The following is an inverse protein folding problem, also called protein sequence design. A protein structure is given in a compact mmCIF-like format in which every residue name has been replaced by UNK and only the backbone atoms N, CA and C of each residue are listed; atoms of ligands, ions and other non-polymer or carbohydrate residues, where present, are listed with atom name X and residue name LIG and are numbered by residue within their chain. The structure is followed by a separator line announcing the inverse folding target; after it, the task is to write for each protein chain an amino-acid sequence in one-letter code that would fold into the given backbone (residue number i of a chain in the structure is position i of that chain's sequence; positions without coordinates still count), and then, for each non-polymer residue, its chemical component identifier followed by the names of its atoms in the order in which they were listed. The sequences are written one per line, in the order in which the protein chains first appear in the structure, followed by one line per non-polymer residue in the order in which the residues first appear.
data_IF_462685071960
#
_entry.id   IF_462685071960
#
_cell.length_a   1.000
_cell.length_b   1.000
_cell.length_c   1.000
_cell.angle_alpha   90.00
_cell.angle_beta   90.00
_cell.angle_gamma   90.00
#
_symmetry.space_group_name_H-M   'P 1'
#
loop_
_entity.id
_entity.type
_entity.pdbx_description
1 polymer ?
#
# COMPACT_ATOMS: atom_id res chain seq x y z
N UNK A 1 -35.18 74.59 42.65
CA UNK A 1 -34.21 74.77 42.67
C UNK A 1 -33.38 73.28 41.70
N UNK A 2 -32.96 73.85 40.34
CA UNK A 2 -32.86 73.06 39.14
C UNK A 2 -31.57 72.56 38.49
N UNK A 3 -31.71 72.24 37.26
CA UNK A 3 -30.30 72.01 36.17
C UNK A 3 -29.65 70.98 36.29
N UNK A 4 -29.68 70.34 35.41
CA UNK A 4 -29.70 70.40 33.72
C UNK A 4 -28.81 70.84 33.25
N UNK A 5 -28.02 70.53 32.77
CA UNK A 5 -27.10 71.14 31.51
C UNK A 5 -26.31 70.28 30.29
N UNK A 6 -26.89 69.24 29.16
CA UNK A 6 -26.20 69.92 27.69
C UNK A 6 -25.19 70.49 27.65
N UNK A 7 -24.57 70.38 26.54
CA UNK A 7 -25.20 70.04 24.92
C UNK A 7 -23.52 69.89 23.89
N UNK A 8 -24.36 68.99 23.00
CA UNK A 8 -24.17 69.42 21.55
C UNK A 8 -22.19 68.88 21.26
N UNK A 9 -21.85 68.54 20.33
CA UNK A 9 -21.73 68.45 19.02
C UNK A 9 -20.90 69.57 18.31
N UNK A 10 -20.44 69.47 17.41
CA UNK A 10 -20.96 69.25 16.04
C UNK A 10 -19.40 68.57 14.83
N UNK A 11 -19.75 68.65 13.60
CA UNK A 11 -19.18 68.69 12.35
C UNK A 11 -17.34 68.31 12.41
N UNK A 12 -17.73 66.81 10.87
CA UNK A 12 -16.74 66.91 10.08
C UNK A 12 -15.92 67.63 9.84
N UNK A 13 -14.42 67.19 8.79
CA UNK A 13 -14.30 67.93 7.18
C UNK A 13 -13.23 66.93 7.46
N UNK A 14 -12.57 66.31 6.20
CA UNK A 14 -12.49 66.01 4.75
C UNK A 14 -10.83 66.24 4.72
N UNK A 15 -10.27 65.36 3.71
CA UNK A 15 -9.46 65.61 3.19
C UNK A 15 -8.12 66.33 2.80
N UNK A 16 -6.70 66.33 2.50
CA UNK A 16 -6.28 66.01 1.52
C UNK A 16 -4.06 66.28 1.53
N UNK A 17 -3.85 64.91 0.45
CA UNK A 17 -2.89 65.05 -0.17
C UNK A 17 -1.37 66.14 0.72
N UNK A 18 0.00 65.41 0.68
CA UNK A 18 0.60 65.18 -0.08
C UNK A 18 2.45 65.11 0.85
N UNK A 19 3.18 63.53 -0.04
CA UNK A 19 4.60 63.93 -0.70
C UNK A 19 5.59 64.35 0.47
N UNK A 20 6.74 63.68 1.36
CA UNK A 20 7.98 64.31 1.28
C UNK A 20 8.90 62.79 1.04
N UNK A 21 9.36 63.00 -0.04
CA UNK A 21 10.78 61.76 -0.44
C UNK A 21 11.57 61.72 0.85
N UNK A 22 11.67 59.45 0.84
CA UNK A 22 12.72 59.05 0.08
C UNK A 22 14.40 60.17 0.56
N UNK A 23 15.71 59.30 1.21
CA UNK A 23 16.36 58.31 1.67
C UNK A 23 17.57 58.45 2.44
N UNK A 24 18.29 57.33 3.41
CA UNK A 24 18.28 55.97 3.42
C UNK A 24 19.50 55.36 4.53
N UNK A 25 19.66 54.28 4.83
CA UNK A 25 20.29 53.72 5.64
C UNK A 25 19.79 53.41 6.73
N UNK A 26 20.19 51.88 7.19
CA UNK A 26 20.82 50.72 7.07
C UNK A 26 20.06 49.54 7.38
N UNK A 27 20.43 48.58 6.39
CA UNK A 27 19.44 47.21 6.63
C UNK A 27 20.93 46.08 6.87
N UNK A 28 20.66 45.67 8.13
CA UNK A 28 21.78 44.01 8.47
C UNK A 28 20.08 42.66 8.93
N UNK A 29 20.32 41.64 8.47
CA UNK A 29 19.47 40.77 8.42
C UNK A 29 19.20 40.12 9.85
N UNK A 30 18.01 40.17 10.25
CA UNK A 30 18.44 38.85 11.50
C UNK A 30 17.07 37.56 11.01
N UNK A 31 17.36 36.69 11.18
CA UNK A 31 16.92 35.12 10.62
C UNK A 31 15.86 35.16 11.57
N UNK A 32 14.79 34.66 11.11
CA UNK A 32 13.44 34.47 11.55
C UNK A 32 13.06 33.17 11.28
N UNK A 33 13.04 32.14 12.11
CA UNK A 33 12.61 30.44 11.74
C UNK A 33 11.38 30.42 11.51
N UNK A 34 10.76 29.96 10.34
CA UNK A 34 9.21 29.63 9.80
C UNK A 34 8.93 28.77 10.91
N UNK A 35 8.27 28.88 11.86
CA UNK A 35 7.00 28.07 12.48
C UNK A 35 5.86 28.02 11.35
N UNK A 36 4.90 26.77 10.95
CA UNK A 36 4.15 26.44 10.01
C UNK A 36 2.88 27.41 10.69
N UNK A 37 2.37 28.47 10.45
CA UNK A 37 0.69 29.13 11.00
C UNK A 37 0.26 28.14 10.18
N UNK A 38 -0.83 27.93 10.66
CA UNK A 38 -2.55 27.37 10.19
C UNK A 38 -2.78 28.20 9.31
N UNK A 39 -3.15 28.18 7.86
CA UNK A 39 -4.38 28.78 6.94
C UNK A 39 -5.80 28.27 7.39
N UNK A 40 -6.94 28.92 7.66
CA UNK A 40 -8.30 29.20 7.74
C UNK A 40 -8.81 29.51 6.52
N UNK A 41 -9.59 29.17 5.80
CA UNK A 41 -10.21 29.50 4.57
C UNK A 41 -11.91 29.25 5.20
N UNK A 42 -12.78 30.14 5.39
CA UNK A 42 -14.35 30.22 5.12
C UNK A 42 -14.92 29.97 3.60
N UNK A 43 -15.74 29.01 3.63
CA UNK A 43 -16.79 28.83 2.32
C UNK A 43 -18.04 28.12 3.31
N UNK A 44 -19.07 29.34 2.81
CA UNK A 44 -20.58 29.37 3.10
C UNK A 44 -20.83 28.56 1.52
N UNK A 45 -21.47 27.00 1.71
CA UNK A 45 -22.95 26.53 1.01
C UNK A 45 -23.56 25.92 1.68
N UNK A 46 -24.79 26.51 1.85
CA UNK A 46 -26.10 25.68 1.81
C UNK A 46 -26.04 25.19 3.66
N UNK A 47 -25.82 26.21 4.83
CA UNK A 47 -26.61 25.98 6.05
C UNK A 47 -26.09 24.71 6.86
N UNK A 48 -25.29 24.08 6.86
CA UNK A 48 -24.95 23.07 7.54
C UNK A 48 -23.43 23.39 8.50
N UNK A 49 -23.31 23.78 9.66
CA UNK A 49 -21.77 23.99 9.99
C UNK A 49 -20.99 22.59 10.11
N UNK A 50 -20.39 21.98 9.47
CA UNK A 50 -19.78 21.29 9.74
C UNK A 50 -18.77 21.78 10.21
N UNK A 51 -18.23 21.41 11.54
CA UNK A 51 -16.86 21.60 11.83
C UNK A 51 -15.40 20.51 11.50
N UNK A 52 -14.92 21.21 10.80
CA UNK A 52 -13.65 20.32 10.23
C UNK A 52 -12.72 20.03 11.59
N UNK A 53 -12.75 18.94 11.57
CA UNK A 53 -12.39 18.03 12.98
C UNK A 53 -10.34 18.24 11.76
N UNK A 54 -9.77 18.44 12.71
CA UNK A 54 -7.89 18.15 12.75
C UNK A 54 -7.73 17.74 11.96
N UNK A 55 -6.31 18.02 11.23
CA UNK A 55 -5.60 18.36 10.23
C UNK A 55 -4.90 16.58 10.37
N UNK A 56 -4.97 15.95 10.58
CA UNK A 56 -4.37 14.67 10.46
C UNK A 56 -4.44 14.27 9.40
N UNK A 57 -3.61 14.49 8.31
CA UNK A 57 -3.31 13.43 6.99
C UNK A 57 -3.66 12.14 6.56
N UNK A 58 -4.19 11.36 5.93
CA UNK A 58 -4.08 10.07 5.46
C UNK A 58 -3.04 9.38 5.15
N UNK A 59 -2.78 8.83 6.28
CA UNK A 59 -1.31 7.74 6.65
C UNK A 59 -1.38 6.37 4.85
N UNK A 60 -0.14 6.09 5.07
CA UNK A 60 -0.19 4.78 4.44
C UNK A 60 0.41 3.65 5.49
N UNK A 61 -0.29 2.93 5.88
CA UNK A 61 0.19 1.97 7.08
C UNK A 61 0.61 0.08 6.59
N UNK A 62 0.06 -0.02 5.42
CA UNK A 62 0.58 -1.17 4.43
C UNK A 62 0.83 -0.68 3.08
N UNK A 63 2.16 -1.06 2.78
CA UNK A 63 2.75 -1.07 1.39
C UNK A 63 3.02 -2.34 0.52
N UNK A 64 2.50 -2.85 0.02
CA UNK A 64 3.20 -3.89 -1.23
C UNK A 64 2.95 -3.84 -2.81
N UNK A 65 4.17 -3.63 -3.15
CA UNK A 65 4.58 -3.96 -4.68
C UNK A 65 5.19 -5.33 -5.26
N UNK A 66 5.04 -5.21 -7.08
CA UNK A 66 6.12 -6.41 -7.56
C UNK A 66 6.04 -5.69 -8.11
N UNK A 67 7.52 -6.03 -9.36
CA UNK A 67 8.38 -5.59 -10.47
C UNK A 67 8.91 -7.45 -10.77
N UNK A 68 9.53 -7.11 -11.38
CA UNK A 68 9.77 -8.31 -12.87
C UNK A 68 11.71 -7.88 -12.57
N UNK A 69 11.93 -8.82 -11.76
CA UNK A 69 13.73 -8.90 -11.27
C UNK A 69 14.44 -8.24 -12.69
N UNK A 70 14.21 -8.23 -13.64
CA UNK A 70 15.01 -7.84 -15.34
C UNK A 70 14.86 -6.51 -15.46
N UNK A 71 13.96 -5.42 -14.23
CA UNK A 71 14.26 -4.06 -14.21
C UNK A 71 15.02 -3.20 -13.08
N UNK A 72 16.02 -4.26 -12.23
CA UNK A 72 16.98 -3.94 -11.51
C UNK A 72 18.23 -3.43 -11.96
N UNK A 73 18.10 -4.09 -13.68
CA UNK A 73 19.55 -3.59 -14.28
C UNK A 73 19.39 -2.08 -14.90
N UNK A 74 18.06 -1.58 -14.42
CA UNK A 74 17.82 -0.12 -14.84
C UNK A 74 17.92 1.01 -14.05
N UNK A 75 18.38 0.24 -12.53
CA UNK A 75 18.39 0.86 -11.18
C UNK A 75 19.30 2.35 -11.27
N UNK A 76 20.37 1.98 -11.79
CA UNK A 76 21.54 3.20 -12.25
C UNK A 76 21.65 4.25 -13.21
N UNK A 77 20.27 4.11 -13.91
CA UNK A 77 19.77 4.73 -15.37
C UNK A 77 18.83 5.63 -14.59
N UNK A 78 18.10 5.88 -13.28
CA UNK A 78 17.16 6.65 -12.80
C UNK A 78 17.15 8.06 -13.71
N UNK A 79 18.23 8.83 -13.70
CA UNK A 79 18.23 10.16 -14.03
C UNK A 79 17.54 10.81 -15.40
N UNK A 80 17.35 9.33 -16.13
CA UNK A 80 17.09 9.57 -17.13
C UNK A 80 15.54 9.62 -17.29
N UNK A 81 14.18 9.12 -16.46
CA UNK A 81 13.29 8.83 -17.03
C UNK A 81 12.08 10.30 -16.23
N UNK A 82 12.65 10.70 -15.96
CA UNK A 82 12.13 12.18 -15.43
C UNK A 82 12.11 12.88 -16.48
N UNK A 83 10.85 13.25 -17.26
CA UNK A 83 10.86 14.09 -18.34
C UNK A 83 9.70 15.34 -18.34
N UNK A 84 9.86 15.61 -17.02
CA UNK A 84 9.10 16.95 -16.36
C UNK A 84 10.04 18.04 -16.53
N UNK A 85 9.86 19.04 -17.62
CA UNK A 85 10.96 20.04 -18.31
C UNK A 85 10.22 21.41 -17.20
N UNK A 86 9.19 21.31 -16.64
CA UNK A 86 9.23 22.64 -15.49
C UNK A 86 10.04 22.81 -14.94
N UNK A 87 10.28 24.10 -13.95
CA UNK A 87 11.14 24.76 -13.22
C UNK A 87 11.45 24.15 -11.75
N UNK A 88 10.06 23.24 -11.46
CA UNK A 88 9.87 22.55 -10.19
C UNK A 88 10.31 21.22 -10.56
N UNK A 89 10.31 21.04 -11.59
CA UNK A 89 10.51 19.30 -12.37
C UNK A 89 12.06 19.31 -12.51
N UNK A 90 12.41 20.17 -12.41
CA UNK A 90 14.01 20.58 -12.93
C UNK A 90 14.62 21.07 -11.62
N UNK A 91 14.41 21.18 -10.66
CA UNK A 91 15.12 21.27 -9.45
C UNK A 91 14.92 20.11 -8.69
N UNK A 92 13.68 19.38 -8.90
CA UNK A 92 13.74 18.26 -8.22
C UNK A 92 14.08 17.10 -8.78
N UNK A 93 14.40 17.05 -10.44
CA UNK A 93 15.95 16.04 -10.87
C UNK A 93 17.04 16.35 -10.02
N UNK A 94 17.42 17.66 -10.07
CA UNK A 94 18.37 18.00 -9.31
C UNK A 94 18.48 17.07 -8.01
N UNK A 95 17.62 17.71 -6.90
CA UNK A 95 17.54 16.89 -5.88
C UNK A 95 17.77 15.14 -5.88
N UNK A 96 16.24 14.62 -6.48
CA UNK A 96 16.33 13.45 -7.00
C UNK A 96 17.98 12.49 -7.73
N UNK A 97 18.28 13.38 -8.71
CA UNK A 97 19.87 13.34 -9.24
C UNK A 97 20.86 12.82 -8.06
N UNK A 98 20.78 13.90 -7.36
CA UNK A 98 22.06 14.16 -6.35
C UNK A 98 21.82 13.01 -4.95
N UNK A 99 20.39 12.23 -5.33
CA UNK A 99 20.30 11.31 -4.34
C UNK A 99 21.17 9.92 -4.58
N UNK A 100 20.66 9.86 -6.24
CA UNK A 100 21.36 8.35 -7.03
C UNK A 100 22.36 8.57 -7.27
N UNK A 101 23.21 9.66 -7.25
CA UNK A 101 24.15 10.00 -8.17
C UNK A 101 25.13 9.56 -6.42
N UNK A 102 24.30 9.35 -5.70
CA UNK A 102 25.83 8.74 -4.30
C UNK A 102 25.93 7.40 -4.13
N UNK A 103 24.78 6.60 -4.70
CA UNK A 103 24.68 5.06 -4.52
C UNK A 103 25.43 4.62 -5.98
N UNK A 104 26.56 4.10 -5.72
CA UNK A 104 27.33 3.01 -6.38
C UNK A 104 26.36 1.57 -6.40
N UNK A 105 25.86 1.67 -8.05
CA UNK A 105 25.16 0.76 -8.73
C UNK A 105 26.39 -0.23 -9.48
N UNK A 106 25.79 -1.76 -9.49
CA UNK A 106 26.67 -2.63 -9.86
C UNK A 106 26.86 -2.56 -11.40
N UNK A 107 28.06 -2.62 -11.92
CA UNK A 107 28.03 -2.73 -13.14
C UNK A 107 27.25 -4.39 -13.72
N UNK A 108 26.80 -4.36 -15.20
CA UNK A 108 25.87 -5.49 -15.24
C UNK A 108 27.59 -6.12 -16.24
N UNK A 109 27.25 -7.24 -16.58
CA UNK A 109 28.75 -7.68 -17.58
C UNK A 109 27.69 -8.06 -19.21
N UNK A 110 28.96 -7.58 -20.14
CA UNK A 110 28.46 -7.44 -21.14
C UNK A 110 28.62 -8.93 -22.18
N UNK A 111 27.90 -9.63 -22.34
CA UNK A 111 28.10 -10.97 -23.68
C UNK A 111 29.12 -10.59 -24.37
N UNK A 112 30.52 -11.36 -24.11
CA UNK A 112 31.39 -11.68 -25.41
C UNK A 112 31.62 -12.92 -25.67
N UNK A 113 31.14 -12.85 -27.37
CA UNK A 113 30.25 -13.99 -27.91
C UNK A 113 32.07 -14.53 -28.49
N UNK A 114 32.24 -15.67 -27.84
CA UNK A 114 33.71 -16.56 -27.92
C UNK A 114 33.65 -16.99 -29.55
N UNK A 115 34.60 -15.98 -30.34
CA UNK A 115 35.18 -16.53 -31.33
C UNK A 115 35.78 -17.68 -31.98
N UNK A 116 35.51 -18.47 -32.68
CA UNK A 116 36.37 -20.03 -33.59
C UNK A 116 36.31 -20.95 -32.48
N UNK A 117 35.69 -20.63 -31.53
CA UNK A 117 35.00 -21.84 -30.59
C UNK A 117 34.18 -23.00 -30.95
N UNK A 118 34.24 -23.86 -30.18
CA UNK A 118 33.20 -25.04 -30.60
C UNK A 118 31.95 -24.81 -29.37
N UNK A 119 31.21 -25.45 -30.44
CA UNK A 119 29.44 -25.44 -29.42
C UNK A 119 29.82 -25.27 -28.33
N UNK A 120 30.26 -26.33 -27.44
CA UNK A 120 30.48 -26.79 -26.02
C UNK A 120 31.31 -25.00 -25.34
N UNK A 121 32.13 -24.62 -25.66
CA UNK A 121 32.80 -23.47 -25.48
C UNK A 121 31.66 -22.14 -25.52
N UNK A 122 30.84 -22.56 -26.03
CA UNK A 122 29.71 -21.17 -26.36
C UNK A 122 28.77 -21.51 -25.53
N UNK A 123 28.49 -22.51 -25.54
CA UNK A 123 27.55 -22.72 -24.21
C UNK A 123 27.75 -22.39 -23.06
N UNK A 124 29.07 -23.07 -22.92
CA UNK A 124 30.02 -22.62 -21.60
C UNK A 124 29.96 -20.79 -20.90
N UNK A 125 30.22 -20.15 -21.99
CA UNK A 125 30.69 -18.77 -21.91
C UNK A 125 29.44 -18.21 -21.81
N UNK A 126 27.76 -19.07 -22.39
CA UNK A 126 26.45 -18.41 -21.85
C UNK A 126 25.62 -18.75 -20.48
N UNK A 127 26.74 -19.73 -20.38
CA UNK A 127 26.21 -19.95 -18.74
C UNK A 127 27.06 -19.23 -17.78
N UNK A 128 28.09 -18.77 -17.73
CA UNK A 128 28.98 -18.23 -17.08
C UNK A 128 28.72 -16.61 -17.22
N UNK A 129 28.26 -16.23 -18.41
CA UNK A 129 27.37 -14.66 -18.16
C UNK A 129 26.31 -14.84 -17.90
N UNK A 130 25.16 -15.88 -18.29
CA UNK A 130 24.06 -15.65 -17.14
C UNK A 130 24.21 -15.83 -15.49
N UNK A 131 25.42 -16.27 -14.89
CA UNK A 131 25.59 -16.30 -13.50
C UNK A 131 25.98 -14.90 -13.60
N UNK A 132 26.81 -14.60 -13.87
CA UNK A 132 27.35 -13.33 -13.82
C UNK A 132 26.15 -12.06 -14.00
N UNK A 133 25.69 -11.78 -14.87
CA UNK A 133 24.36 -11.44 -14.67
C UNK A 133 23.79 -11.47 -13.76
N UNK A 134 22.71 -12.38 -12.97
CA UNK A 134 22.37 -12.86 -11.93
C UNK A 134 23.16 -12.16 -10.82
N UNK A 135 23.97 -12.68 -10.84
CA UNK A 135 24.92 -11.98 -9.44
C UNK A 135 25.20 -10.26 -9.33
N UNK A 136 25.45 -9.72 -10.57
CA UNK A 136 24.79 -8.18 -10.82
C UNK A 136 23.46 -8.02 -10.65
N UNK A 137 21.98 -8.83 -10.59
CA UNK A 137 20.83 -8.67 -10.30
C UNK A 137 20.73 -8.49 -8.53
N UNK A 138 20.89 -9.53 -7.92
CA UNK A 138 20.88 -9.55 -6.73
C UNK A 138 21.91 -8.82 -6.05
N UNK A 139 23.01 -8.13 -6.39
CA UNK A 139 23.75 -7.23 -5.40
C UNK A 139 22.94 -5.90 -6.03
N UNK A 140 22.57 -5.52 -7.54
CA UNK A 140 21.81 -4.59 -7.62
C UNK A 140 20.56 -4.41 -6.11
N UNK A 141 20.02 -5.40 -6.39
CA UNK A 141 18.75 -6.03 -5.19
C UNK A 141 19.25 -4.92 -3.85
N UNK A 142 20.15 -5.90 -3.42
CA UNK A 142 20.93 -5.47 -1.71
C UNK A 142 20.64 -3.88 -2.04
N UNK A 143 21.56 -3.14 -3.02
CA UNK A 143 21.90 -2.04 -2.97
C UNK A 143 20.71 -1.14 -3.33
N UNK A 144 19.93 -1.61 -3.76
CA UNK A 144 18.35 -1.01 -4.03
C UNK A 144 17.57 -0.64 -2.65
N UNK A 145 17.31 -2.12 -1.99
CA UNK A 145 17.17 -1.77 -0.55
C UNK A 145 17.31 -1.08 0.42
N UNK A 146 18.59 -1.33 0.54
CA UNK A 146 19.67 -0.42 1.80
C UNK A 146 20.13 1.45 0.87
N UNK A 147 20.17 1.10 0.18
CA UNK A 147 20.72 3.04 -0.25
C UNK A 147 19.33 3.99 -0.68
N UNK A 148 18.30 3.11 -1.45
CA UNK A 148 17.10 3.94 -1.99
C UNK A 148 15.88 3.52 -1.19
N UNK A 149 15.32 2.56 -0.24
CA UNK A 149 14.20 2.27 0.46
C UNK A 149 15.16 2.55 1.66
N UNK A 150 15.77 2.41 2.26
CA UNK A 150 16.59 2.30 3.43
C UNK A 150 16.49 1.12 4.62
N UNK A 151 16.52 -0.24 3.69
CA UNK A 151 16.32 -1.12 5.09
C UNK A 151 17.79 -2.38 4.68
N UNK A 152 17.65 -2.85 5.47
CA UNK A 152 18.64 -4.30 5.36
C UNK A 152 17.89 -5.27 4.79
N UNK A 153 18.33 -6.25 4.38
CA UNK A 153 17.99 -7.19 3.78
C UNK A 153 18.18 -8.61 4.65
N UNK A 154 17.61 -9.02 5.59
CA UNK A 154 17.61 -10.26 6.48
C UNK A 154 17.65 -11.53 5.76
N UNK A 155 18.93 -12.71 6.34
CA UNK A 155 18.75 -14.21 5.85
C UNK A 155 17.57 -14.74 5.10
N UNK A 156 17.38 -15.78 4.53
CA UNK A 156 16.56 -16.32 4.02
C UNK A 156 16.26 -17.31 5.02
N UNK A 157 14.32 -16.86 5.46
CA UNK A 157 13.14 -17.85 6.23
C UNK A 157 13.32 -19.21 5.35
N UNK A 158 13.69 -19.76 4.66
CA UNK A 158 13.79 -21.04 3.76
C UNK A 158 12.67 -20.92 3.88
N UNK A 159 11.42 -20.39 3.87
CA UNK A 159 10.28 -20.54 3.18
C UNK A 159 9.89 -19.94 2.16
N UNK A 160 9.24 -19.96 1.45
CA UNK A 160 8.79 -19.15 0.61
C UNK A 160 7.26 -18.67 0.78
N UNK A 161 6.60 -17.50 0.31
CA UNK A 161 5.53 -16.63 0.42
C UNK A 161 4.48 -16.17 -0.65
N UNK A 162 3.77 -16.23 -0.70
CA UNK A 162 2.60 -16.54 -1.38
C UNK A 162 3.31 -16.42 -3.10
N UNK A 163 3.35 -17.73 -2.91
CA UNK A 163 3.95 -18.61 -4.60
C UNK A 163 5.54 -17.95 -4.65
N UNK A 164 5.71 -17.68 -4.11
CA UNK A 164 7.23 -17.76 -4.31
C UNK A 164 8.08 -18.26 -3.47
N UNK A 165 9.15 -18.43 -3.86
CA UNK A 165 10.42 -19.93 -3.18
C UNK A 165 10.92 -19.33 -2.49
N UNK A 166 11.20 -18.27 -2.25
CA UNK A 166 12.06 -17.66 -1.09
C UNK A 166 11.57 -16.89 -0.18
N UNK A 167 11.92 -16.09 1.01
CA UNK A 167 11.65 -14.83 1.48
C UNK A 167 12.18 -14.62 2.33
N UNK A 168 12.79 -13.30 2.60
CA UNK A 168 13.84 -12.81 3.30
C UNK A 168 13.17 -11.35 3.91
N UNK A 169 13.32 -10.87 5.40
CA UNK A 169 12.53 -9.93 6.31
C UNK A 169 13.35 -9.26 5.66
N UNK A 170 12.90 -7.58 6.10
CA UNK A 170 13.55 -6.90 6.47
C UNK A 170 13.50 -5.99 7.41
N UNK A 171 14.50 -5.54 7.74
CA UNK A 171 14.93 -4.68 8.91
C UNK A 171 15.29 -2.97 8.92
N UNK A 172 15.63 -2.22 9.91
CA UNK A 172 15.72 -1.44 9.59
C UNK A 172 17.15 -1.28 9.39
N UNK A 173 18.10 -0.04 9.29
CA UNK A 173 19.71 0.14 8.85
C UNK A 173 20.33 0.22 10.50
N UNK A 174 19.64 0.74 11.03
CA UNK A 174 20.57 1.54 11.93
C UNK A 174 20.69 0.25 13.35
N UNK A 175 19.68 -0.30 13.93
CA UNK A 175 19.88 -1.46 14.67
C UNK A 175 19.52 -2.39 14.04
N UNK A 176 19.45 -3.13 12.74
CA UNK A 176 19.02 -4.22 12.45
C UNK A 176 18.26 -5.41 12.81
N UNK A 177 17.49 -4.49 14.08
CA UNK A 177 16.68 -5.66 15.14
C UNK A 177 15.18 -5.37 14.99
N UNK A 178 14.35 -4.18 14.14
CA UNK A 178 12.96 -4.08 13.78
C UNK A 178 13.05 -4.31 12.46
N UNK A 179 11.93 -5.03 12.11
CA UNK A 179 11.44 -5.70 11.39
C UNK A 179 10.84 -4.74 10.58
N UNK A 180 10.90 -4.11 9.35
CA UNK A 180 10.62 -3.68 8.46
C UNK A 180 9.47 -4.60 7.96
N UNK A 181 9.43 -4.91 7.29
CA UNK A 181 8.50 -6.22 5.88
C UNK A 181 8.94 -6.97 5.75
N UNK A 182 9.36 -7.35 4.13
CA UNK A 182 9.53 -8.62 3.73
C UNK A 182 9.83 -8.11 2.17
N UNK A 183 11.60 -9.47 1.43
CA UNK A 183 11.11 -9.35 0.28
C UNK A 183 10.80 -10.72 -0.67
N UNK A 184 10.17 -11.25 -1.48
CA UNK A 184 9.80 -12.34 -1.59
C UNK A 184 10.60 -12.83 -2.95
N UNK A 185 11.29 -14.41 -3.64
CA UNK A 185 11.63 -13.75 -4.76
C UNK A 185 11.57 -15.23 -5.72
N UNK A 186 11.76 -15.64 -6.52
CA UNK A 186 11.70 -16.54 -7.52
C UNK A 186 10.62 -17.51 -7.39
N UNK A 187 9.82 -17.86 -8.71
CA UNK A 187 8.76 -18.22 -8.95
C UNK A 187 8.20 -16.76 -9.80
N UNK A 188 7.20 -17.28 -9.72
CA UNK A 188 5.85 -15.97 -10.16
C UNK A 188 6.30 -15.06 -11.40
N UNK A 189 6.82 -15.70 -12.62
CA UNK A 189 7.62 -15.48 -13.56
C UNK A 189 8.29 -14.15 -13.39
N UNK A 190 9.43 -14.27 -12.02
CA UNK A 190 10.89 -13.97 -12.32
C UNK A 190 10.28 -12.41 -11.31
N UNK A 191 9.10 -12.14 -10.69
CA UNK A 191 8.83 -11.03 -10.18
C UNK A 191 9.47 -11.38 -9.21
N UNK A 192 9.65 -9.98 -8.23
CA UNK A 192 10.07 -9.33 -6.97
C UNK A 192 8.74 -9.03 -6.22
N UNK A 193 7.99 -9.64 -5.14
CA UNK A 193 7.22 -9.19 -4.25
C UNK A 193 7.60 -8.41 -2.99
N UNK A 194 7.45 -7.03 -2.82
CA UNK A 194 7.82 -6.39 -1.68
C UNK A 194 6.90 -5.81 -0.51
N UNK A 195 6.91 -6.41 0.46
CA UNK A 195 5.61 -5.78 1.63
C UNK A 195 6.37 -4.98 2.32
N UNK A 196 6.08 -3.87 3.34
CA UNK A 196 5.99 -2.93 4.17
C UNK A 196 4.82 -2.97 5.74
N UNK A 197 5.67 -3.58 6.45
CA UNK A 197 4.36 -3.36 7.38
C UNK A 197 4.18 -1.41 7.81
N UNK A 198 3.08 -1.03 8.37
CA UNK A 198 2.93 0.02 9.06
C UNK A 198 4.27 0.50 9.81
N UNK A 199 4.91 -0.09 10.46
CA UNK A 199 6.70 0.32 10.92
C UNK A 199 7.23 0.57 9.84
N UNK A 200 7.11 -0.21 9.33
CA UNK A 200 8.04 -0.07 7.95
C UNK A 200 7.77 1.02 6.81
N UNK A 201 6.34 0.98 6.30
CA UNK A 201 5.61 2.77 5.60
C UNK A 201 6.16 3.97 6.83
N UNK A 202 6.07 3.91 8.32
CA UNK A 202 6.85 5.01 8.95
C UNK A 202 7.79 5.36 8.36
N UNK A 203 8.83 4.05 8.68
CA UNK A 203 10.30 4.51 8.50
C UNK A 203 10.59 5.20 6.99
N UNK A 204 9.65 4.73 6.00
CA UNK A 204 10.04 4.71 4.97
C UNK A 204 9.58 6.40 4.09
N UNK A 205 8.73 6.75 4.76
CA UNK A 205 7.73 7.90 4.32
C UNK A 205 8.72 9.35 5.37
N UNK A 206 8.99 8.84 6.36
CA UNK A 206 10.04 9.77 7.53
C UNK A 206 11.02 10.67 6.22
N UNK A 207 11.83 9.42 4.95
CA UNK A 207 12.73 9.64 4.63
C UNK A 207 12.55 10.01 3.32
N UNK A 208 11.55 9.44 2.58
CA UNK A 208 10.97 9.31 0.90
C UNK A 208 9.64 10.23 1.25
N UNK A 209 9.77 11.22 0.17
CA UNK A 209 8.27 11.67 -0.36
C UNK A 209 7.12 10.34 -0.88
N UNK A 210 6.43 10.74 -1.12
CA UNK A 210 5.41 9.52 -1.50
C UNK A 210 5.82 9.65 -3.12
N UNK A 211 6.05 11.45 -3.44
CA UNK A 211 6.03 11.34 -4.71
C UNK A 211 7.72 11.00 -5.71
N UNK A 212 8.49 11.01 -4.94
CA UNK A 212 9.71 10.27 -4.95
C UNK A 212 9.89 8.59 -5.25
N UNK A 213 8.84 8.20 -4.78
CA UNK A 213 8.63 6.80 -4.56
C UNK A 213 7.65 6.01 -5.48
N UNK A 214 6.69 7.17 -5.63
CA UNK A 214 6.13 7.18 -7.22
C UNK A 214 6.97 6.73 -7.95
N UNK A 215 7.88 7.99 -8.40
CA UNK A 215 8.63 8.08 -9.50
C UNK A 215 9.55 7.23 -9.65
N UNK A 216 10.49 6.89 -8.28
CA UNK A 216 11.04 5.37 -8.94
C UNK A 216 10.24 4.10 -9.42
N UNK A 217 9.41 3.79 -8.51
CA UNK A 217 8.23 2.93 -8.89
C UNK A 217 7.84 2.18 -9.88
N UNK A 218 7.67 3.61 -10.74
CA UNK A 218 6.58 3.73 -12.03
C UNK A 218 7.82 4.16 -13.21
N UNK A 219 8.87 4.71 -13.03
CA UNK A 219 10.00 5.13 -14.60
C UNK A 219 10.76 3.98 -14.15
N UNK A 220 11.46 3.32 -13.26
CA UNK A 220 12.61 2.21 -13.07
C UNK A 220 11.99 1.06 -12.76
N UNK A 221 11.01 0.87 -12.13
CA UNK A 221 10.67 -0.60 -11.83
C UNK A 221 9.33 -0.90 -12.89
N UNK A 222 8.94 -0.11 -13.70
CA UNK A 222 7.96 -0.35 -14.65
C UNK A 222 6.71 -0.69 -14.02
N UNK A 223 6.54 -0.65 -12.55
CA UNK A 223 5.02 -0.83 -11.99
C UNK A 223 3.82 0.00 -12.02
N UNK A 224 2.99 -0.18 -12.31
CA UNK A 224 1.48 0.80 -12.90
C UNK A 224 0.90 0.28 -11.91
N UNK A 225 0.89 -0.69 -10.92
CA UNK A 225 -0.35 -0.85 -9.91
C UNK A 225 0.82 -1.35 -9.05
N UNK A 226 0.10 -0.99 -7.68
CA UNK A 226 0.09 -1.52 -6.39
C UNK A 226 -0.43 -2.60 -5.91
N UNK A 227 0.52 -3.75 -5.58
CA UNK A 227 -0.13 -5.26 -4.85
C UNK A 227 -1.31 -4.93 -3.96
N UNK A 228 -1.22 -4.16 -2.68
CA UNK A 228 -1.73 -4.04 -1.53
C UNK A 228 -1.08 -2.00 -1.13
N UNK A 229 -2.41 -1.48 -0.77
CA UNK A 229 -1.91 -0.27 -0.06
C UNK A 229 -2.59 0.10 1.09
N UNK A 230 -2.62 0.03 2.41
CA UNK A 230 -3.57 0.34 3.40
C UNK A 230 -3.09 1.90 3.44
N UNK A 231 -4.94 2.31 3.52
CA UNK A 231 -4.78 3.85 3.77
C UNK A 231 -4.96 4.21 5.02
N UNK A 232 -5.02 5.02 5.98
CA UNK A 232 -5.60 4.69 7.27
C UNK A 232 -5.55 6.61 7.69
N UNK A 233 -7.16 6.90 8.71
CA UNK A 233 -7.00 7.99 8.90
C UNK A 233 -6.75 8.11 10.75
N UNK A 234 -6.33 8.41 11.44
CA UNK A 234 -6.62 8.49 12.46
C UNK A 234 -7.30 10.22 13.65
N UNK A 235 -8.49 9.30 14.30
CA UNK A 235 -9.42 10.51 14.41
C UNK A 235 -9.27 10.04 16.16
N UNK A 236 -9.36 11.28 16.56
CA UNK A 236 -8.81 11.94 17.88
C UNK A 236 -9.32 12.60 19.19
N UNK A 237 -10.52 13.23 18.16
CA UNK A 237 -11.66 13.65 18.88
C UNK A 237 -13.05 12.75 18.97
N UNK A 238 -12.99 11.58 18.11
CA UNK A 238 -14.11 10.54 18.31
C UNK A 238 -15.08 10.76 17.79
N UNK A 239 -15.02 11.46 16.49
CA UNK A 239 -16.74 11.91 15.55
C UNK A 239 -16.53 10.68 14.48
N UNK A 240 -15.63 9.85 14.13
CA UNK A 240 -15.41 8.66 13.18
C UNK A 240 -15.48 7.37 13.81
N UNK A 241 -16.04 6.85 14.84
CA UNK A 241 -16.17 5.83 15.92
C UNK A 241 -16.92 4.49 15.22
N UNK A 242 -16.92 3.60 15.84
CA UNK A 242 -17.27 2.21 15.28
C UNK A 242 -18.77 2.73 15.08
N UNK A 243 -19.93 3.26 15.98
CA UNK A 243 -20.87 3.42 15.63
C UNK A 243 -21.42 4.13 14.50
N UNK A 244 -20.22 5.62 14.22
CA UNK A 244 -20.78 6.23 13.28
C UNK A 244 -20.58 5.10 11.63
N UNK A 245 -19.27 4.37 11.72
CA UNK A 245 -19.23 3.38 10.60
C UNK A 245 -20.34 2.79 10.59
N UNK A 246 -21.03 1.86 11.41
CA UNK A 246 -22.46 1.04 11.87
C UNK A 246 -23.74 2.24 10.74
N UNK A 247 -24.01 3.50 11.27
CA UNK A 247 -24.72 4.51 10.68
C UNK A 247 -24.35 4.54 9.28
N UNK A 248 -23.40 5.05 8.86
CA UNK A 248 -22.79 4.95 7.24
C UNK A 248 -23.07 3.72 6.97
N UNK A 249 -23.20 2.41 7.31
CA UNK A 249 -23.06 1.71 6.35
C UNK A 249 -24.46 1.00 5.87
N UNK A 250 -25.82 1.77 7.17
CA UNK A 250 -26.62 1.69 7.03
C UNK A 250 -27.46 2.74 6.09
N UNK A 251 -26.94 3.31 5.97
CA UNK A 251 -26.62 5.05 4.90
C UNK A 251 -26.43 4.24 3.52
N UNK A 252 -25.85 3.35 3.32
CA UNK A 252 -25.19 2.89 2.38
C UNK A 252 -24.16 3.85 1.85
N UNK A 253 -22.85 4.39 2.44
CA UNK A 253 -22.17 5.14 2.21
C UNK A 253 -20.74 4.43 1.88
N UNK A 254 -20.88 3.18 2.14
CA UNK A 254 -19.83 2.29 1.54
C UNK A 254 -20.01 1.31 0.03
N UNK A 255 -21.21 1.58 -0.30
CA UNK A 255 -22.12 1.71 -1.52
C UNK A 255 -21.72 1.97 -2.64
N UNK A 256 -20.39 1.91 -3.64
CA UNK A 256 -20.60 2.57 -4.61
C UNK A 256 -21.12 1.72 -6.27
N UNK A 257 -21.34 0.61 -5.79
CA UNK A 257 -22.01 -0.12 -7.36
C UNK A 257 -21.87 -1.62 -6.74
N UNK A 258 -22.78 -2.58 -7.34
CA UNK A 258 -22.89 -3.74 -7.52
C UNK A 258 -23.76 -4.60 -5.81
N UNK A 259 -23.05 -5.45 -5.65
CA UNK A 259 -23.72 -5.91 -4.25
C UNK A 259 -23.03 -5.33 -2.97
N UNK A 260 -24.07 -4.64 -2.07
CA UNK A 260 -23.49 -4.38 -1.11
C UNK A 260 -22.29 -4.96 -0.48
N UNK A 261 -21.37 -4.49 0.24
CA UNK A 261 -20.26 -5.24 1.06
C UNK A 261 -20.54 -6.01 2.06
N UNK A 262 -19.88 -6.46 2.64
CA UNK A 262 -20.32 -7.45 3.73
C UNK A 262 -20.03 -6.44 5.25
N UNK A 263 -20.97 -6.86 5.91
CA UNK A 263 -20.29 -6.19 7.63
C UNK A 263 -20.42 -7.26 8.25
N UNK A 264 -19.16 -6.92 9.29
CA UNK A 264 -19.02 -7.96 10.50
C UNK A 264 -18.35 -6.64 11.89
N UNK A 265 -19.07 -6.71 12.73
CA UNK A 265 -18.96 -5.55 13.90
C UNK A 265 -17.93 -6.78 15.16
N UNK A 266 -17.08 -6.93 15.14
CA UNK A 266 -16.07 -7.66 16.51
C UNK A 266 -16.18 -6.23 17.80
N UNK A 267 -16.95 -6.81 18.69
CA UNK A 267 -16.33 -6.19 20.29
C UNK A 267 -16.77 -6.99 21.36
N UNK A 268 -14.56 -7.71 21.57
CA UNK A 268 -13.92 -8.39 22.59
C UNK A 268 -14.72 -8.27 23.97
N UNK A 269 -15.01 -8.85 24.77
CA UNK A 269 -15.44 -8.97 25.60
C UNK A 269 -14.52 -9.47 27.43
N UNK A 270 -13.96 -9.26 27.85
CA UNK A 270 -13.48 -9.74 29.28
C UNK A 270 -14.30 -9.25 30.63
N UNK A 271 -15.49 -9.88 30.96
CA UNK A 271 -16.46 -9.39 31.87
C UNK A 271 -17.05 -8.38 31.30
N UNK A 272 -17.16 -7.11 32.30
CA UNK A 272 -17.67 -6.35 31.89
C UNK A 272 -16.95 -4.83 31.25
N UNK A 273 -15.38 -5.60 30.66
CA UNK A 273 -14.72 -4.80 30.13
C UNK A 273 -14.52 -4.93 28.66
N UNK A 274 -14.71 -4.25 27.95
CA UNK A 274 -14.39 -3.98 26.17
C UNK A 274 -12.86 -3.95 26.09
N UNK A 275 -12.42 -5.24 25.47
CA UNK A 275 -10.69 -5.23 25.29
C UNK A 275 -10.88 -5.10 23.43
N UNK A 276 -11.69 -5.12 22.62
CA UNK A 276 -11.89 -3.94 21.78
C UNK A 276 -12.57 -3.21 21.03
N UNK A 277 -12.58 -2.96 20.21
CA UNK A 277 -13.91 -2.84 18.90
C UNK A 277 -13.46 -2.49 17.66
N UNK A 278 -13.88 -3.18 16.57
CA UNK A 278 -13.62 -3.10 15.41
C UNK A 278 -14.83 -3.22 14.58
N UNK A 279 -15.16 -2.62 13.19
CA UNK A 279 -16.12 -2.97 12.21
C UNK A 279 -15.28 -3.18 10.70
N UNK A 280 -15.88 -4.79 10.34
CA UNK A 280 -15.38 -4.75 9.28
C UNK A 280 -16.01 -4.31 8.11
N UNK A 281 -15.75 -3.31 6.90
CA UNK A 281 -16.77 -3.95 5.76
C UNK A 281 -16.36 -4.56 4.61
N UNK A 282 -16.74 -5.44 4.31
CA UNK A 282 -16.17 -6.10 2.80
C UNK A 282 -15.42 -7.07 3.39
N UNK A 283 -14.68 -7.70 2.19
CA UNK A 283 -13.95 -9.06 2.64
C UNK A 283 -12.39 -8.85 2.25
N UNK A 284 -11.34 -9.27 3.13
CA UNK A 284 -10.07 -9.29 3.33
C UNK A 284 -9.81 -10.27 1.60
N UNK A 285 -11.01 -10.79 0.74
CA UNK A 285 -10.39 -11.25 -0.55
C UNK A 285 -10.82 -10.36 -1.65
N UNK A 286 -11.53 -9.37 -1.10
CA UNK A 286 -11.93 -8.07 -2.13
C UNK A 286 -10.49 -6.80 -2.56
N UNK A 287 -11.10 -6.14 -3.06
CA UNK A 287 -10.23 -5.14 -3.98
C UNK A 287 -10.22 -4.14 -2.43
N UNK A 288 -11.03 -3.84 -1.87
CA UNK A 288 -11.57 -2.47 -0.97
C UNK A 288 -11.65 -3.36 0.06
N UNK A 289 -11.51 -2.95 1.12
CA UNK A 289 -11.62 -3.98 2.40
C UNK A 289 -11.44 -2.94 3.85
N UNK A 290 -12.76 -2.47 4.51
CA UNK A 290 -12.13 -1.41 5.42
C UNK A 290 -12.41 -1.96 6.52
N UNK A 291 -11.38 -1.09 7.93
CA UNK A 291 -11.38 -1.92 9.11
C UNK A 291 -11.31 -0.50 9.27
N UNK A 292 -12.90 0.11 10.24
CA UNK A 292 -12.82 0.90 11.97
C UNK A 292 -12.68 0.43 13.12
N UNK A 293 -12.28 0.75 13.50
CA UNK A 293 -11.33 0.56 15.12
C UNK A 293 -11.26 1.20 16.15
N UNK A 294 -11.30 1.27 17.46
CA UNK A 294 -10.68 1.65 18.69
C UNK A 294 -9.18 1.15 18.61
N UNK A 295 -8.27 2.39 18.10
CA UNK A 295 -6.85 2.11 18.03
C UNK A 295 -6.62 2.25 19.38
N UNK A 296 -6.59 3.05 20.35
CA UNK A 296 -6.44 3.68 21.17
C UNK A 296 -6.64 2.21 22.40
N UNK A 297 -7.59 1.35 22.53
CA UNK A 297 -7.96 -0.04 23.05
C UNK A 297 -6.62 -0.66 22.51
N UNK A 298 -6.29 -0.97 20.89
CA UNK A 298 -5.73 -1.53 20.93
C UNK A 298 -4.37 -1.57 20.85
N UNK A 299 -3.87 -0.52 21.30
CA UNK A 299 -2.77 -0.11 22.25
C UNK A 299 -2.48 -0.24 23.31
N UNK A 300 -3.36 -0.48 24.19
CA UNK A 300 -3.90 -0.44 25.57
C UNK A 300 -4.39 0.58 26.27
N UNK A 301 -4.75 0.96 25.52
CA UNK A 301 -4.93 3.15 26.37
C UNK A 301 -5.89 3.17 26.57
N UNK A 302 -6.34 3.19 27.68
CA UNK A 302 -7.94 3.05 28.27
C UNK A 302 -8.24 4.53 28.11
N UNK A 303 -7.39 5.47 28.81
CA UNK A 303 -8.12 7.00 29.11
C UNK A 303 -7.70 7.49 27.45
N UNK A 304 -7.87 7.29 26.19
CA UNK A 304 -7.74 8.17 25.26
C UNK A 304 -8.78 8.22 24.22
N UNK A 305 -9.25 8.64 23.56
CA UNK A 305 -9.86 8.78 22.49
C UNK A 305 -8.90 8.87 20.77
N UNK A 306 -8.99 7.31 20.48
CA UNK A 306 -8.56 7.32 19.29
C UNK A 306 -9.24 6.51 18.63
N UNK A 307 -9.81 6.49 17.30
CA UNK A 307 -10.33 5.78 16.36
C UNK A 307 -9.92 5.66 15.12
N UNK A 308 -9.83 4.57 14.28
CA UNK A 308 -8.30 4.23 13.30
C UNK A 308 -9.91 3.96 11.99
N UNK A 309 -9.88 4.35 11.18
CA UNK A 309 -10.25 4.03 9.82
C UNK A 309 -9.13 3.84 8.81
N UNK A 310 -9.24 2.82 8.96
CA UNK A 310 -7.96 2.26 7.63
C UNK A 310 -8.59 1.03 6.35
N UNK A 311 -8.33 1.87 4.87
CA UNK A 311 -8.65 0.84 4.06
C UNK A 311 -7.38 0.05 3.54
N UNK A 312 -7.48 -1.10 3.23
CA UNK A 312 -6.93 -2.06 2.10
C UNK A 312 -7.34 -2.39 0.99
N UNK A 313 -6.25 -1.64 -0.40
CA UNK A 313 -6.50 -1.23 -1.21
C UNK A 313 -5.87 -2.37 -2.41
N UNK A 314 -6.32 -3.31 -2.79
CA UNK A 314 -5.40 -4.07 -3.55
C UNK A 314 -5.65 -3.94 -4.93
N UNK A 315 -4.32 -3.87 -6.09
CA UNK A 315 -4.69 -4.00 -7.76
C UNK A 315 -4.75 -2.39 -8.00
N UNK A 316 -4.46 -1.74 -7.14
CA UNK A 316 -5.03 -0.13 -7.98
C UNK A 316 -3.17 0.78 -8.12
N UNK A 317 -4.15 1.71 -9.16
CA UNK A 317 -3.01 2.34 -9.90
C UNK A 317 -2.38 3.22 -9.11
N UNK A 318 -0.61 2.92 -9.63
CA UNK A 318 0.24 3.37 -8.92
C UNK A 318 0.15 5.30 -8.12
N UNK A 319 -1.03 5.91 -9.17
CA UNK A 319 -0.88 7.22 -8.39
C UNK A 319 -1.51 7.14 -7.38
N UNK A 320 -2.23 6.47 -6.57
CA UNK A 320 -2.71 6.19 -5.08
C UNK A 320 -1.36 6.49 -4.08
N UNK A 321 -0.25 6.27 -4.22
CA UNK A 321 0.64 6.69 -3.81
C UNK A 321 1.10 8.23 -3.88
N UNK A 322 0.92 8.85 -4.76
CA UNK A 322 1.41 10.10 -4.84
C UNK A 322 0.17 11.07 -4.18
N UNK A 323 -1.27 10.68 -4.33
CA UNK A 323 -2.22 11.66 -3.59
C UNK A 323 -2.71 10.81 -2.83
N UNK A 324 -2.47 10.19 -1.74
CA UNK A 324 -2.83 9.23 -0.66
C UNK A 324 -4.46 10.20 -0.50
N UNK A 325 -4.32 11.14 -0.04
CA UNK A 325 -5.71 11.70 0.47
C UNK A 325 -6.43 11.86 -0.29
N UNK A 326 -6.61 12.26 -1.63
CA UNK A 326 -7.55 12.27 -3.06
C UNK A 326 -7.96 10.53 -3.20
N UNK A 327 -6.85 9.92 -3.03
CA UNK A 327 -7.49 8.49 -3.31
C UNK A 327 -8.40 7.72 -2.35
N UNK A 328 -8.04 7.82 -0.94
CA UNK A 328 -8.58 8.21 0.09
C UNK A 328 -11.00 8.16 0.04
N UNK A 329 -10.45 9.52 0.08
CA UNK A 329 -11.31 10.45 -0.16
C UNK A 329 -12.54 10.37 -1.36
N UNK A 330 -12.08 9.67 -2.40
CA UNK A 330 -12.43 8.95 -3.49
C UNK A 330 -13.03 7.46 -3.65
N UNK A 331 -12.83 6.89 -2.57
CA UNK A 331 -13.51 5.53 -2.94
C UNK A 331 -14.68 5.41 -2.22
N UNK A 332 -15.41 6.21 -1.30
CA UNK A 332 -16.82 6.20 -1.25
C UNK A 332 -16.88 7.32 -0.43
N UNK A 333 -18.35 7.35 -0.53
CA UNK A 333 -18.88 8.66 0.61
C UNK A 333 -18.61 8.73 2.15
N UNK A 334 -18.22 7.82 2.61
CA UNK A 334 -17.96 7.16 3.97
C UNK A 334 -16.28 7.94 4.33
N UNK A 335 -15.69 7.69 3.45
CA UNK A 335 -14.20 8.19 2.77
C UNK A 335 -14.46 9.66 2.46
N UNK A 336 -15.30 10.24 1.66
CA UNK A 336 -15.51 11.62 1.54
C UNK A 336 -15.74 12.08 2.42
N UNK A 337 -16.63 11.66 3.37
CA UNK A 337 -16.74 12.15 4.83
C UNK A 337 -15.63 12.59 5.97
N UNK A 338 -14.80 11.84 5.33
CA UNK A 338 -13.54 11.92 6.80
C UNK A 338 -12.59 12.72 5.97
N UNK A 339 -12.33 12.69 4.89
CA UNK A 339 -11.16 13.11 4.42
C UNK A 339 -11.78 14.03 3.14
N UNK A 340 -11.89 15.57 3.37
CA UNK A 340 -12.77 16.12 1.94
C UNK A 340 -12.16 16.78 0.89
N UNK A 341 -10.76 16.39 0.57
CA UNK A 341 -9.84 16.51 -0.13
C UNK A 341 -10.24 16.22 -1.65
N UNK A 342 -9.90 17.19 -2.71
CA UNK A 342 -10.04 16.95 -4.35
C UNK A 342 -10.25 15.37 -4.56
N UNK A 343 -11.00 15.23 -5.19
CA UNK A 343 -11.38 13.48 -5.40
C UNK A 343 -10.64 13.02 -6.67
N UNK A 344 -9.68 12.22 -6.20
CA UNK A 344 -8.83 11.50 -7.63
C UNK A 344 -9.90 9.74 -7.50
N UNK A 345 -10.59 9.98 -8.57
CA UNK A 345 -11.09 8.09 -8.79
C UNK A 345 -9.99 7.09 -8.83
N UNK A 346 -10.18 6.46 -8.15
CA UNK A 346 -8.86 5.26 -7.81
C UNK A 346 -9.61 3.99 -8.76
N UNK A 347 -8.97 4.15 -10.09
CA UNK A 347 -8.88 2.88 -11.05
C UNK A 347 -8.87 1.45 -10.71
N UNK A 348 -9.66 0.66 -10.94
CA UNK A 348 -9.08 -0.75 -10.69
C UNK A 348 -9.35 -1.22 -12.02
N UNK A 349 -8.64 -2.51 -12.51
CA UNK A 349 -8.65 -3.01 -13.71
C UNK A 349 -9.33 -4.16 -13.69
N UNK A 350 -10.53 -4.48 -14.72
CA UNK A 350 -10.82 -5.66 -14.97
C UNK A 350 -9.78 -6.46 -15.17
N UNK A 351 -9.63 -7.79 -14.93
CA UNK A 351 -8.44 -8.58 -15.66
C UNK A 351 -9.28 -9.53 -16.78
N UNK A 352 -9.02 -8.97 -18.29
CA UNK A 352 -9.38 -10.53 -19.12
C UNK A 352 -9.06 -12.22 -18.51
N UNK A 353 -10.29 -12.50 -18.21
CA UNK A 353 -10.30 -13.97 -17.90
C UNK A 353 -9.74 -15.09 -18.00
N UNK A 354 -9.07 -15.01 -19.24
CA UNK A 354 -8.00 -16.35 -20.13
C UNK A 354 -6.65 -16.21 -19.66
N UNK A 355 -6.10 -15.27 -19.51
CA UNK A 355 -4.71 -15.21 -18.99
C UNK A 355 -4.69 -16.07 -17.23
N UNK A 356 -5.72 -15.96 -16.43
CA UNK A 356 -6.68 -16.19 -15.26
C UNK A 356 -6.44 -17.87 -14.95
N UNK A 357 -6.53 -18.45 -16.01
CA UNK A 357 -6.80 -19.74 -15.80
C UNK A 357 -5.14 -20.34 -15.81
N UNK A 358 -4.55 -20.14 -16.56
CA UNK A 358 -3.15 -20.26 -16.72
C UNK A 358 -2.28 -20.17 -15.40
N UNK A 359 -2.65 -19.32 -15.01
CA UNK A 359 -1.90 -18.63 -13.85
C UNK A 359 -2.60 -19.52 -12.22
N UNK A 360 -3.97 -19.96 -12.32
CA UNK A 360 -4.67 -20.41 -11.83
C UNK A 360 -3.96 -22.05 -11.28
N UNK A 361 -3.64 -22.76 -12.58
CA UNK A 361 -3.39 -24.13 -12.57
C UNK A 361 -1.68 -23.75 -12.03
N UNK A 362 -1.12 -22.82 -12.28
CA UNK A 362 0.37 -22.97 -11.71
C UNK A 362 0.78 -22.46 -10.11
N UNK A 363 -0.74 -21.52 -10.01
CA UNK A 363 -0.87 -21.89 -8.39
C UNK A 363 -1.05 -23.25 -8.00
N UNK A 364 -2.20 -23.20 -8.06
CA UNK A 364 -2.47 -24.63 -7.29
C UNK A 364 -1.45 -26.19 -7.67
N UNK A 365 -0.85 -25.66 -8.39
CA UNK A 365 0.62 -26.91 -8.46
C UNK A 365 1.07 -26.86 -7.70
N UNK A 366 1.72 -24.82 -7.81
CA UNK A 366 2.39 -24.77 -6.30
C UNK A 366 2.69 -24.96 -4.87
N UNK A 367 0.91 -25.09 -4.55
CA UNK A 367 0.32 -24.50 -3.02
C UNK A 367 -0.05 -25.24 -2.37
N UNK A 368 -1.20 -26.50 -3.45
CA UNK A 368 -1.61 -27.43 -3.08
C UNK A 368 -1.39 -29.26 -4.31
N UNK A 369 -0.33 -28.90 -4.74
CA UNK A 369 -0.29 -29.94 -5.59
C UNK A 369 0.70 -31.34 -5.42
N UNK A 370 1.13 -31.31 -3.91
CA UNK A 370 2.06 -32.24 -3.43
C UNK A 370 0.63 -33.11 -2.62
N UNK A 371 -0.26 -32.82 -2.24
CA UNK A 371 -1.63 -32.92 -1.60
C UNK A 371 -2.59 -33.33 -2.29
N UNK A 372 -2.47 -32.53 -3.85
CA UNK A 372 -3.38 -33.55 -4.72
C UNK A 372 -2.71 -34.61 -5.43
N UNK A 373 -0.89 -35.10 -5.14
CA UNK A 373 -0.65 -36.09 -5.93
C UNK A 373 -0.71 -37.54 -4.67
N UNK A 374 -0.64 -36.80 -3.03
CA UNK A 374 -1.11 -38.30 -1.91
C UNK A 374 -2.04 -38.26 -2.04
N UNK A 375 -3.35 -37.58 -2.28
CA UNK A 375 -4.69 -37.80 -2.70
C UNK A 375 -5.38 -38.91 -3.99
N UNK A 376 -4.06 -38.56 -5.16
CA UNK A 376 -4.50 -39.46 -6.46
C UNK A 376 -4.11 -40.76 -6.16
N UNK A 377 -2.41 -40.64 -5.38
CA UNK A 377 -1.90 -41.92 -4.55
C UNK A 377 -3.05 -42.67 -3.54
N UNK A 378 -3.66 -42.33 -3.01
CA UNK A 378 -4.66 -42.83 -1.71
C UNK A 378 -5.43 -43.44 -2.60
N UNK A 379 -5.83 -43.06 -4.01
CA UNK A 379 -6.75 -43.94 -4.38
C UNK A 379 -6.32 -44.49 -5.63
N UNK A 380 -4.99 -44.98 -5.51
CA UNK A 380 -4.48 -45.78 -6.44
C UNK A 380 -4.23 -45.12 -7.94
N UNK A 381 -4.14 -44.24 -7.92
CA UNK A 381 -3.62 -43.29 -9.04
C UNK A 381 -5.37 -43.28 -9.97
N UNK A 382 -6.05 -43.35 -9.58
CA UNK A 382 -7.83 -43.00 -9.98
C UNK A 382 -8.07 -41.68 -9.87
N UNK A 383 -7.48 -40.64 -11.11
CA UNK A 383 -8.04 -39.60 -10.91
C UNK A 383 -9.21 -38.82 -11.25
N UNK A 384 -9.93 -40.15 -11.55
CA UNK A 384 -11.51 -39.78 -11.53
C UNK A 384 -12.11 -39.62 -9.76
N UNK A 385 -11.67 -40.97 -9.55
CA UNK A 385 -11.88 -40.77 -7.63
C UNK A 385 -11.71 -39.72 -6.51
N UNK A 386 -10.31 -39.43 -6.74
CA UNK A 386 -9.48 -38.54 -6.48
C UNK A 386 -10.21 -37.40 -6.57
N UNK A 387 -10.60 -36.72 -8.24
CA UNK A 387 -10.89 -35.64 -8.35
C UNK A 387 -12.28 -35.56 -8.08
N UNK A 388 -13.06 -36.32 -8.29
CA UNK A 388 -14.31 -36.14 -7.29
C UNK A 388 -14.57 -36.25 -5.57
N UNK A 389 -13.79 -36.87 -5.17
CA UNK A 389 -13.47 -36.46 -3.49
C UNK A 389 -13.41 -35.11 -2.99
N UNK A 390 -12.65 -34.00 -3.99
CA UNK A 390 -12.45 -33.27 -3.78
C UNK A 390 -13.36 -31.73 -4.18
N UNK A 391 -14.37 -32.50 -4.83
CA UNK A 391 -15.11 -31.74 -5.44
C UNK A 391 -16.27 -31.26 -4.39
N UNK A 392 -16.70 -30.16 -3.91
CA UNK A 392 -17.69 -29.83 -2.99
C UNK A 392 -18.90 -30.74 -3.97
N UNK A 393 -19.86 -31.08 -2.63
CA UNK A 393 -21.52 -31.40 -2.75
C UNK A 393 -22.50 -30.43 -3.82
N UNK A 394 -21.50 -29.15 -3.74
CA UNK A 394 -22.47 -28.26 -4.54
C UNK A 394 -21.90 -28.40 -5.70
N UNK A 395 -22.27 -29.70 -7.03
CA UNK A 395 -22.55 -29.70 -7.59
C UNK A 395 -22.24 -29.03 -9.39
N UNK A 396 -21.51 -29.82 -10.15
CA UNK A 396 -21.28 -29.89 -11.40
C UNK A 396 -21.61 -31.38 -12.16
N UNK A 397 -21.67 -31.01 -13.36
CA UNK A 397 -21.71 -32.10 -14.84
C UNK A 397 -20.35 -33.55 -14.57
N UNK A 398 -19.77 -33.11 -13.21
CA UNK A 398 -18.54 -34.08 -13.11
C UNK A 398 -18.59 -34.53 -11.79
N UNK A 399 -19.57 -34.46 -10.80
CA UNK A 399 -19.60 -35.17 -9.75
C UNK A 399 -19.66 -36.05 -9.40
N UNK A 400 -18.99 -37.04 -8.12
CA UNK A 400 -19.17 -38.50 -8.54
C UNK A 400 -20.59 -38.53 -7.66
N UNK A 401 -21.16 -39.90 -8.72
CA UNK A 401 -22.40 -40.15 -8.26
C UNK A 401 -22.64 -40.44 -6.72
N UNK A 402 -23.95 -40.42 -5.89
CA UNK A 402 -24.37 -40.52 -4.18
C UNK A 402 -23.66 -41.81 -3.79
N UNK A 403 -24.08 -43.13 -4.49
CA UNK A 403 -23.70 -44.76 -4.56
C UNK A 403 -21.95 -44.81 -3.92
N UNK A 404 -21.08 -43.76 -5.09
CA UNK A 404 -19.54 -44.38 -4.69
C UNK A 404 -19.10 -43.23 -3.66
N UNK A 405 -20.19 -41.82 -3.16
CA UNK A 405 -19.79 -41.03 -2.07
C UNK A 405 -20.06 -41.67 -0.87
N UNK A 406 -21.34 -43.05 -0.74
CA UNK A 406 -21.26 -43.55 0.33
C UNK A 406 -20.37 -44.87 0.84
N UNK A 407 -20.27 -45.38 -0.33
CA UNK A 407 -18.37 -46.75 -0.55
C UNK A 407 -17.23 -45.63 0.70
N UNK A 408 -17.16 -44.84 0.02
CA UNK A 408 -15.50 -43.96 0.45
C UNK A 408 -15.95 -43.02 1.96
N UNK A 409 -17.16 -42.86 1.90
CA UNK A 409 -17.67 -43.06 3.81
C UNK A 409 -17.18 -44.08 4.27
N UNK A 410 -17.60 -45.35 4.44
CA UNK A 410 -18.05 -46.30 4.94
C UNK A 410 -16.05 -46.49 5.23
N UNK A 411 -15.56 -46.45 3.94
CA UNK A 411 -13.88 -47.22 3.89
C UNK A 411 -13.56 -46.47 4.69
N UNK A 412 -14.07 -44.82 4.92
CA UNK A 412 -13.14 -43.82 5.48
C UNK A 412 -13.28 -44.34 7.23
N UNK A 413 -14.99 -44.70 7.16
CA UNK A 413 -15.10 -44.85 9.00
C UNK A 413 -13.80 -46.09 9.43
N UNK A 414 -14.24 -47.33 8.23
CA UNK A 414 -13.04 -48.29 8.86
C UNK A 414 -11.79 -48.07 8.77
N UNK A 415 -11.28 -46.67 8.60
CA UNK A 415 -9.92 -47.12 8.44
C UNK A 415 -9.35 -46.32 10.19
N UNK A 416 -10.71 -45.19 10.54
CA UNK A 416 -10.46 -44.55 12.09
C UNK A 416 -10.96 -45.05 13.28
N UNK A 417 -11.38 -46.72 12.50
CA UNK A 417 -11.71 -47.69 13.95
C UNK A 417 -11.07 -49.29 13.78
N UNK A 418 -9.62 -49.03 13.16
CA UNK A 418 -8.97 -50.47 13.10
C UNK A 418 -7.28 -50.19 13.35
#
# INVERSE_FOLDING_TARGET
MPRSKRVNATTSQQWKNSNVSVCPALVLPTTYMKSPLITISFYVIKGCLIMSASKNGILIDHFAFTFKGIYLRDCANYSSFNTDTTAKGLYKRLTESALFSKITWPEFPQFVEPHGLSSQDRDTALQDFQRSYQIALDMTLMVLFENFFGFKIGSSREKGMFGYKESYPLYDLETGQIQMGFIALGGNNDTIYTQLSGTGCKYLFAKRSPELLHNFLSGVLNISKIARIDLAYDCFEGNFDCDYALTAYDDGAFHNKGRPPALNHLKPRRGDVVEGETVYVGSRKSTVYWRVYNKALEQGLHDTVWFRSEVELKGVHIDALKHPASAFAGLCDFSASIAPDEHINVKFKTVQNTLDFAGKIRWAKTMVGKTLYDIAEHFDGDINLAYGALCDESGGKLGIPQTYMRLIKTNLENVRYG
#
